data_IF_304355051556
#
_entry.id   IF_304355051556
#
_cell.length_a   1.000
_cell.length_b   1.000
_cell.length_c   1.000
_cell.angle_alpha   90.00
_cell.angle_beta   90.00
_cell.angle_gamma   90.00
#
_symmetry.space_group_name_H-M   'P 1'
#
loop_
_entity.id
_entity.type
_entity.pdbx_description
1 polymer ?
#
# COMPACT_ATOMS: atom_id res chain seq x y z
N UNK A 1 -1.59 -8.63 12.57
CA UNK A 1 -1.87 -6.94 11.75
C UNK A 1 -2.33 -7.56 10.70
N UNK A 2 -3.09 -6.94 10.03
CA UNK A 2 -4.46 -7.06 8.07
C UNK A 2 -3.89 -6.31 7.39
N UNK A 3 -3.34 -7.47 6.65
CA UNK A 3 -2.92 -7.36 5.20
C UNK A 3 -4.20 -6.59 3.85
N UNK A 4 -3.58 -5.86 3.75
CA UNK A 4 -4.61 -5.28 2.04
C UNK A 4 -3.56 -5.30 0.93
N UNK A 5 -4.65 -5.15 -0.29
CA UNK A 5 -4.07 -5.02 -1.63
C UNK A 5 -4.03 -3.83 -1.79
N UNK A 6 -3.13 -3.21 -2.55
CA UNK A 6 -4.06 -1.85 -3.84
C UNK A 6 -3.57 -2.16 -4.95
N UNK A 7 -4.38 -2.40 -5.74
CA UNK A 7 -4.39 -2.19 -7.58
C UNK A 7 -4.01 -1.24 -8.49
N UNK A 8 -2.75 -0.69 -8.66
CA UNK A 8 -3.02 0.35 -9.70
C UNK A 8 -2.87 -0.09 -11.48
N UNK A 9 -3.76 -0.39 -12.81
CA UNK A 9 -3.12 -0.25 -13.47
C UNK A 9 -2.48 0.83 -14.10
N UNK A 10 -2.16 0.25 -15.21
CA UNK A 10 -1.32 1.52 -15.99
C UNK A 10 0.44 1.06 -16.63
N UNK A 11 0.89 2.32 -16.31
CA UNK A 11 2.15 2.36 -17.18
C UNK A 11 2.98 2.15 -15.52
N UNK A 12 3.76 0.97 -14.93
CA UNK A 12 4.40 0.16 -14.13
C UNK A 12 5.21 1.68 -13.40
N UNK A 13 6.17 2.20 -15.12
CA UNK A 13 7.15 3.26 -14.32
C UNK A 13 6.64 4.88 -14.17
N UNK A 14 5.19 5.02 -14.76
CA UNK A 14 5.09 6.34 -13.91
C UNK A 14 3.97 5.79 -12.71
N UNK A 15 3.17 4.62 -12.51
CA UNK A 15 2.83 3.90 -11.24
C UNK A 15 4.11 4.03 -10.58
N UNK A 16 4.91 3.67 -10.34
CA UNK A 16 6.04 3.46 -9.55
C UNK A 16 6.71 4.56 -8.92
N UNK A 17 6.77 5.55 -10.25
CA UNK A 17 7.05 7.51 -9.45
C UNK A 17 6.40 7.78 -8.32
N UNK A 18 4.72 7.67 -8.77
CA UNK A 18 3.34 8.12 -7.99
C UNK A 18 3.46 7.56 -6.89
N UNK A 19 3.97 6.33 -6.42
CA UNK A 19 3.92 5.47 -5.28
C UNK A 19 4.79 5.98 -4.42
N UNK A 20 6.27 6.15 -4.91
CA UNK A 20 7.31 6.97 -4.36
C UNK A 20 7.18 8.23 -3.66
N UNK A 21 6.45 9.12 -4.39
CA UNK A 21 6.20 10.14 -4.08
C UNK A 21 5.16 10.02 -2.65
N UNK A 22 4.28 8.93 -2.81
CA UNK A 22 3.29 8.78 -1.66
C UNK A 22 3.98 8.41 -0.42
N UNK A 23 4.84 7.67 -1.01
CA UNK A 23 6.41 6.63 0.40
C UNK A 23 6.89 8.14 1.21
N UNK A 24 7.59 9.29 0.44
CA UNK A 24 7.98 10.08 0.37
C UNK A 24 7.09 11.10 1.43
N UNK A 25 5.85 10.85 1.55
CA UNK A 25 5.14 11.72 2.52
C UNK A 25 4.98 11.03 4.26
N UNK A 26 5.49 9.64 4.09
CA UNK A 26 4.97 9.14 5.48
C UNK A 26 5.98 9.35 6.36
N UNK A 27 5.64 9.75 7.59
CA UNK A 27 6.94 9.58 8.59
C UNK A 27 7.35 7.93 9.18
N UNK A 28 9.13 8.46 9.18
CA UNK A 28 9.34 7.37 9.87
C UNK A 28 8.97 6.09 10.48
N UNK A 29 9.21 5.05 9.91
CA UNK A 29 8.39 4.14 10.84
C UNK A 29 6.98 4.09 10.73
N UNK A 30 5.84 4.72 10.22
CA UNK A 30 4.80 4.43 9.41
C UNK A 30 4.44 3.10 8.87
N UNK A 31 5.16 2.21 8.52
CA UNK A 31 5.43 1.40 7.46
C UNK A 31 5.87 0.29 7.93
N UNK A 32 5.06 -1.00 7.73
CA UNK A 32 6.08 -2.42 9.06
C UNK A 32 6.04 -3.07 7.76
N UNK A 33 5.27 -3.81 7.14
CA UNK A 33 5.34 -4.54 6.12
C UNK A 33 4.56 -4.19 4.70
N UNK A 34 5.53 -3.41 3.87
CA UNK A 34 4.69 -2.60 2.75
C UNK A 34 5.84 -2.94 1.64
N UNK A 35 5.08 -3.67 0.44
CA UNK A 35 5.83 -4.31 -0.41
C UNK A 35 5.07 -3.69 -1.98
N UNK A 36 5.34 -3.33 -3.01
CA UNK A 36 5.31 -3.02 -3.80
C UNK A 36 5.66 -3.95 -5.52
N UNK A 37 4.41 -4.45 -6.36
CA UNK A 37 5.21 -5.43 -6.86
C UNK A 37 4.56 -4.43 -8.01
N UNK A 38 5.60 -4.36 -8.96
CA UNK A 38 5.28 -3.87 -10.03
C UNK A 38 4.95 -5.30 -11.30
N UNK A 39 4.39 -4.99 -12.43
CA UNK A 39 4.48 -6.28 -13.31
C UNK A 39 4.26 -4.65 -14.40
N UNK A 40 3.72 -6.32 -15.74
CA UNK A 40 3.74 -5.38 -17.25
C UNK A 40 2.30 -4.36 -17.21
N UNK A 41 1.12 -5.10 -16.25
CA UNK A 41 0.02 -4.09 -16.24
C UNK A 41 -0.47 -3.29 -14.87
N UNK A 42 1.12 -2.89 -14.45
CA UNK A 42 0.86 -1.54 -13.48
C UNK A 42 1.42 -2.05 -11.93
N UNK A 43 0.75 -1.79 -10.94
CA UNK A 43 1.30 -1.92 -9.47
C UNK A 43 0.63 -2.68 -8.50
N UNK A 44 1.12 -3.80 -7.71
CA UNK A 44 -0.01 -3.62 -6.63
C UNK A 44 1.14 -3.57 -5.15
N UNK A 45 -0.07 -3.14 -4.45
CA UNK A 45 0.89 -2.40 -2.97
C UNK A 45 0.07 -3.45 -2.26
N UNK A 46 1.04 -4.20 -1.29
CA UNK A 46 1.00 -4.63 0.03
C UNK A 46 1.47 -3.98 1.07
N UNK A 47 0.51 -3.84 2.15
CA UNK A 47 0.39 -3.03 2.99
C UNK A 47 -0.37 -3.85 4.37
N UNK A 48 0.06 -3.85 5.41
CA UNK A 48 -0.10 -4.26 6.62
C UNK A 48 -0.53 -2.94 8.03
N UNK A 49 -1.99 -2.84 8.22
CA UNK A 49 -2.35 -2.48 8.53
C UNK A 49 -2.27 -2.72 10.32
N UNK A 50 -2.31 -1.94 11.51
CA UNK A 50 -2.67 -2.74 12.98
C UNK A 50 -3.91 -3.66 13.08
N UNK A 51 -4.96 -3.33 12.31
CA UNK A 51 -6.01 -4.40 12.36
C UNK A 51 -6.92 -4.03 11.37
N UNK A 52 -7.77 -4.94 10.80
CA UNK A 52 -9.01 -4.80 9.92
C UNK A 52 -9.85 -3.85 10.13
N UNK A 53 -10.29 -3.78 10.92
CA UNK A 53 -10.91 -1.96 11.22
C UNK A 53 -9.99 -0.78 11.04
N UNK A 54 -8.85 -0.55 11.30
CA UNK A 54 -8.24 0.03 10.78
C UNK A 54 -7.93 0.12 8.86
N UNK A 55 -7.30 -0.88 8.45
CA UNK A 55 -8.06 -1.49 6.92
C UNK A 55 -9.25 -0.72 6.44
N UNK A 56 -9.91 -1.19 7.01
CA UNK A 56 -11.56 -0.52 6.48
C UNK A 56 -11.71 0.71 6.62
N UNK A 57 -11.36 1.65 7.78
CA UNK A 57 -11.57 3.05 7.63
C UNK A 57 -10.33 3.85 6.71
N UNK A 58 -9.55 2.97 6.77
CA UNK A 58 -8.47 3.98 5.98
C UNK A 58 -8.71 3.85 4.60
N UNK A 59 -8.68 2.53 4.06
CA UNK A 59 -9.01 2.24 2.50
C UNK A 59 -10.24 2.72 1.97
N UNK A 60 -11.00 2.97 2.77
CA UNK A 60 -12.64 3.72 2.42
C UNK A 60 -12.46 5.05 2.61
N UNK A 61 -11.59 5.95 3.38
CA UNK A 61 -11.61 6.84 3.92
C UNK A 61 -11.51 7.75 2.63
N UNK A 62 -12.06 9.23 2.96
CA UNK A 62 -11.36 10.18 1.81
C UNK A 62 -9.39 10.83 2.20
N UNK A 63 -9.57 10.54 2.90
CA UNK A 63 -7.96 10.96 3.32
C UNK A 63 -7.10 10.08 2.11
N UNK A 64 -7.47 8.65 1.90
CA UNK A 64 -6.92 7.68 0.80
C UNK A 64 -7.06 7.91 -0.22
N UNK A 65 -8.55 8.96 -0.49
CA UNK A 65 -8.13 8.81 -1.97
C UNK A 65 -7.80 10.27 -2.66
N UNK A 66 -7.51 11.48 -1.36
CA UNK A 66 -7.05 12.56 -1.94
C UNK A 66 -5.45 12.18 -1.41
N UNK A 67 -4.57 11.51 -0.90
CA UNK A 67 -3.19 11.42 -0.90
C UNK A 67 -2.87 11.02 -2.03
N UNK A 68 -4.15 9.30 -2.65
CA UNK A 68 -3.58 8.95 -4.01
C UNK A 68 -3.50 9.69 -5.20
N UNK A 69 -4.61 10.70 -5.14
CA UNK A 69 -4.82 11.70 -6.20
C UNK A 69 -3.88 12.86 -6.39
N UNK A 70 -3.55 13.16 -4.78
CA UNK A 70 -2.12 13.88 -4.84
C UNK A 70 -1.10 13.54 -5.89
N UNK A 71 -0.89 12.12 -4.93
CA UNK A 71 0.11 11.66 -6.15
C UNK A 71 0.07 11.30 -7.47
N UNK A 72 -0.59 11.71 -7.91
CA UNK A 72 -1.17 11.08 -9.74
C UNK A 72 -1.26 9.87 -9.84
N UNK A 73 -1.86 9.23 -8.65
CA UNK A 73 -1.66 7.88 -8.98
C UNK A 73 -3.33 7.53 -9.21
N UNK A 74 -3.74 6.53 -10.01
CA UNK A 74 -5.88 6.15 -10.40
C UNK A 74 -5.75 5.55 -9.03
N UNK A 75 -7.27 5.61 -9.10
CA UNK A 75 -8.05 4.88 -7.65
C UNK A 75 -7.87 3.65 -7.55
N UNK A 76 -7.34 2.94 -6.74
CA UNK A 76 -6.91 1.51 -7.14
C UNK A 76 -8.19 0.91 -6.86
N UNK A 77 -7.95 -0.69 -7.31
CA UNK A 77 -8.98 -1.93 -6.60
C UNK A 77 -8.08 -1.89 -5.53
N UNK A 78 -9.20 -2.34 -4.25
CA UNK A 78 -8.80 -2.40 -2.94
C UNK A 78 -9.11 -3.77 -2.88
N UNK A 79 -8.08 -4.38 -2.44
CA UNK A 79 -8.79 -6.27 -1.79
C UNK A 79 -8.48 -7.06 -0.45
N UNK A 80 -9.45 -6.56 0.56
CA UNK A 80 -8.74 -6.91 1.76
C UNK A 80 -7.98 -8.44 2.13
N UNK A 81 -7.24 -9.04 2.44
CA UNK A 81 -6.22 -9.80 2.19
C UNK A 81 -6.53 -11.35 3.12
N UNK A 82 -5.91 -10.71 4.22
CA UNK A 82 -6.32 -11.51 5.95
C UNK A 82 -5.30 -11.35 6.92
N UNK A 83 -5.39 -11.94 8.13
CA UNK A 83 -4.00 -11.79 9.12
C UNK A 83 -2.88 -11.99 8.65
N UNK A 84 -1.75 -11.35 9.47
CA UNK A 84 -0.34 -11.42 8.82
C UNK A 84 0.45 -11.51 10.56
N UNK A 85 1.29 -12.77 10.32
CA UNK A 85 1.89 -13.33 11.17
C UNK A 85 3.60 -12.73 10.46
N UNK A 86 4.11 -12.50 11.03
CA UNK A 86 6.13 -11.69 10.43
C UNK A 86 6.66 -12.78 11.12
N UNK A 87 7.81 -13.07 10.73
CA UNK A 87 8.64 -13.74 11.76
C UNK A 87 10.29 -13.18 11.10
N UNK A 88 11.01 -12.76 12.18
CA UNK A 88 12.47 -12.47 11.92
C UNK A 88 13.30 -13.37 12.54
N UNK A 89 14.24 -13.94 11.89
CA UNK A 89 15.18 -14.90 12.16
C UNK A 89 16.65 -14.02 12.66
N UNK A 90 17.31 -13.96 13.70
CA UNK A 90 18.60 -12.92 14.13
C UNK A 90 19.43 -13.77 14.04
N UNK A 91 20.99 -14.03 13.16
CA UNK A 91 21.65 -14.91 12.84
C UNK A 91 22.38 -15.02 14.79
N UNK A 92 22.90 -15.92 15.25
CA UNK A 92 24.10 -16.04 16.33
C UNK A 92 24.92 -15.01 16.57
#
# INVERSE_FOLDING_TARGET
MFMGVYHFDGDPAQLLEGHQRMVGLLPPGALKIHVCLSTEGGISVYDTCPDRATFDRFSSGHSFAELVAEVGLPVPRIEALGDVESYEFHPE
#
